data_IF_586796756279
#
_entry.id   IF_586796756279
#
_cell.length_a   1.000
_cell.length_b   1.000
_cell.length_c   1.000
_cell.angle_alpha   90.00
_cell.angle_beta   90.00
_cell.angle_gamma   90.00
#
_symmetry.space_group_name_H-M   'P 1'
#
loop_
_entity.id
_entity.type
_entity.pdbx_description
1 polymer ?
#
# COMPACT_ATOMS: atom_id res chain seq x y z
N UNK A 1 -6.25 -0.24 18.99
CA UNK A 1 -6.46 1.55 20.46
C UNK A 1 -7.69 2.06 19.61
N UNK A 2 -7.53 2.93 18.44
CA UNK A 2 -8.09 3.82 18.34
C UNK A 2 -9.93 3.62 18.23
N UNK A 3 -9.97 2.35 17.50
CA UNK A 3 -11.37 1.92 18.13
C UNK A 3 -12.20 1.83 19.43
N UNK A 4 -11.26 1.57 20.63
CA UNK A 4 -11.81 1.50 22.02
C UNK A 4 -11.57 3.17 21.89
N UNK A 5 -11.17 4.03 21.54
CA UNK A 5 -11.37 4.97 21.97
C UNK A 5 -12.11 5.78 21.54
N UNK A 6 -12.87 5.32 20.05
CA UNK A 6 -14.36 6.08 19.64
C UNK A 6 -15.13 5.76 20.27
N UNK A 7 -15.49 4.68 20.64
CA UNK A 7 -16.89 3.99 22.00
C UNK A 7 -16.36 4.87 23.05
N UNK A 8 -15.40 5.07 23.64
CA UNK A 8 -15.44 5.77 24.75
C UNK A 8 -15.65 7.05 24.72
N UNK A 9 -15.47 7.87 23.65
CA UNK A 9 -15.91 9.30 23.52
C UNK A 9 -17.41 9.10 22.88
N UNK A 10 -18.03 8.14 22.52
CA UNK A 10 -19.59 8.21 22.43
C UNK A 10 -19.94 8.16 23.19
N UNK A 11 -20.21 7.13 24.30
CA UNK A 11 -20.24 6.73 25.58
C UNK A 11 -20.42 8.40 26.10
N UNK A 12 -19.03 8.70 26.39
CA UNK A 12 -19.13 10.02 26.81
C UNK A 12 -19.97 11.19 26.80
N UNK A 13 -20.21 11.31 25.37
CA UNK A 13 -21.21 12.44 24.99
C UNK A 13 -22.34 11.73 25.45
N UNK A 14 -22.99 10.75 24.93
CA UNK A 14 -24.32 10.14 25.64
C UNK A 14 -24.86 10.18 26.47
N UNK A 15 -23.55 10.07 27.75
CA UNK A 15 -23.88 10.20 28.96
C UNK A 15 -23.48 12.26 29.58
N UNK A 16 -23.18 12.68 28.53
CA UNK A 16 -22.59 14.10 29.22
C UNK A 16 -22.10 13.75 30.16
N UNK A 17 -20.89 13.23 29.85
CA UNK A 17 -19.66 13.17 30.66
C UNK A 17 -18.62 13.76 30.37
N UNK A 18 -17.56 14.16 31.01
CA UNK A 18 -16.25 14.23 30.56
C UNK A 18 -15.53 13.24 30.06
N UNK A 19 -14.82 13.22 28.64
CA UNK A 19 -14.41 11.90 28.10
C UNK A 19 -13.15 11.60 28.95
N UNK A 20 -12.33 12.74 29.39
CA UNK A 20 -11.27 12.25 30.25
C UNK A 20 -11.46 11.21 31.33
N UNK A 21 -12.80 11.36 31.78
CA UNK A 21 -12.78 10.36 32.96
C UNK A 21 -13.07 8.98 32.71
N UNK A 22 -13.47 8.96 31.02
CA UNK A 22 -13.79 7.59 30.42
C UNK A 22 -12.20 6.57 30.55
N UNK A 23 -11.36 7.53 30.02
CA UNK A 23 -9.84 7.59 29.45
C UNK A 23 -9.35 7.24 30.61
N UNK A 24 -9.14 8.16 32.19
CA UNK A 24 -8.99 7.35 33.02
C UNK A 24 -9.57 6.06 33.90
N UNK A 25 -10.39 5.68 34.03
CA UNK A 25 -11.26 4.60 33.93
C UNK A 25 -10.30 3.55 33.34
N UNK A 26 -10.43 3.71 31.80
CA UNK A 26 -9.84 2.71 30.97
C UNK A 26 -8.26 2.46 31.35
N UNK A 27 -7.84 3.33 32.04
CA UNK A 27 -6.04 3.21 32.17
C UNK A 27 -5.87 2.14 33.78
N UNK A 28 -7.11 2.26 34.10
CA UNK A 28 -7.27 1.66 35.58
C UNK A 28 -7.82 0.05 35.32
N UNK A 29 -8.73 0.14 34.31
CA UNK A 29 -9.19 -1.29 33.96
C UNK A 29 -8.33 -2.06 33.70
N UNK A 30 -8.10 -3.82 34.02
CA UNK A 30 -7.67 -4.81 34.07
C UNK A 30 -7.77 -4.95 31.89
N UNK A 31 -6.32 -5.44 31.39
CA UNK A 31 -6.87 -5.64 30.12
C UNK A 31 -7.37 -7.19 30.03
N UNK A 32 -8.30 -7.61 28.98
CA UNK A 32 -8.74 -8.44 28.87
C UNK A 32 -7.45 -9.48 28.47
N UNK A 33 -7.52 -10.63 29.64
CA UNK A 33 -6.64 -12.04 29.18
C UNK A 33 -5.16 -11.67 30.14
N UNK A 34 -5.08 -10.29 30.61
CA UNK A 34 -4.09 -9.88 31.45
C UNK A 34 -4.65 -9.24 33.14
N UNK A 35 -4.29 -9.45 34.02
CA UNK A 35 -4.38 -8.98 35.54
C UNK A 35 -3.84 -7.67 35.46
N UNK A 36 -3.33 -7.20 35.07
CA UNK A 36 -2.80 -5.84 34.82
C UNK A 36 -3.72 -4.52 33.88
N UNK A 37 -3.34 -3.74 34.69
CA UNK A 37 -4.64 -2.34 33.74
C UNK A 37 -2.95 -1.84 32.89
N UNK A 38 -3.90 -0.75 32.21
CA UNK A 38 -2.38 -0.14 31.43
C UNK A 38 -1.59 0.89 32.45
N UNK A 39 -2.20 1.42 33.62
CA UNK A 39 -1.79 2.64 34.56
C UNK A 39 -0.09 1.48 34.94
N UNK A 40 -0.74 0.51 35.44
CA UNK A 40 -0.02 -0.61 36.37
C UNK A 40 1.20 -0.95 35.15
N UNK A 41 0.62 -1.39 34.03
CA UNK A 41 2.02 -1.47 32.95
C UNK A 41 3.02 -0.30 32.82
N UNK A 42 2.86 0.53 32.89
CA UNK A 42 3.32 1.60 31.78
C UNK A 42 3.99 2.87 33.42
N UNK A 43 3.30 2.41 34.50
CA UNK A 43 3.40 3.98 35.54
C UNK A 43 3.64 3.01 37.30
N UNK A 44 4.00 1.63 37.12
CA UNK A 44 3.78 0.42 38.25
C UNK A 44 2.69 0.93 39.04
N UNK A 45 1.69 1.60 38.87
CA UNK A 45 0.51 2.07 40.52
C UNK A 45 -1.02 2.17 39.39
N UNK A 46 -1.62 2.44 40.48
CA UNK A 46 -2.95 2.72 39.73
C UNK A 46 -3.13 4.14 40.31
N UNK A 47 -3.74 5.23 39.11
CA UNK A 47 -4.18 6.38 39.27
C UNK A 47 -5.79 6.70 40.11
N UNK A 48 -5.46 7.35 40.51
CA UNK A 48 -7.05 8.22 41.40
C UNK A 48 -7.80 7.96 40.33
N UNK A 49 -8.94 7.42 41.22
CA UNK A 49 -10.28 7.49 40.15
C UNK A 49 -11.33 8.05 41.15
N UNK A 50 -12.22 8.28 40.68
CA UNK A 50 -13.49 8.87 41.50
C UNK A 50 -14.30 7.26 42.38
N UNK A 51 -14.18 6.20 42.24
CA UNK A 51 -14.04 5.31 43.37
C UNK A 51 -13.64 5.58 44.45
N UNK A 52 -13.80 4.66 45.31
CA UNK A 52 -12.59 4.93 46.82
C UNK A 52 -11.85 3.81 46.04
N UNK A 53 -10.37 3.98 46.64
CA UNK A 53 -9.27 3.51 46.54
C UNK A 53 -8.79 3.53 47.12
N UNK A 54 -7.82 2.59 48.04
CA UNK A 54 -6.80 2.66 48.97
C UNK A 54 -5.06 3.52 48.61
N UNK A 55 -5.15 4.41 49.39
CA UNK A 55 -3.67 4.93 49.37
C UNK A 55 -2.40 4.07 48.78
N UNK A 56 -2.52 2.68 49.41
CA UNK A 56 -1.62 1.90 48.95
C UNK A 56 -1.57 1.41 47.26
N UNK A 57 -2.24 1.64 46.51
CA UNK A 57 -2.52 1.06 45.31
C UNK A 57 -2.05 2.26 44.44
N UNK A 58 -1.80 3.44 44.90
CA UNK A 58 -1.65 4.89 44.10
C UNK A 58 0.33 4.81 44.65
N UNK A 59 0.71 4.07 45.11
CA UNK A 59 2.22 3.98 45.32
C UNK A 59 2.80 2.68 44.11
N UNK A 60 3.81 3.33 43.57
CA UNK A 60 4.65 2.32 42.40
C UNK A 60 4.86 0.89 43.00
N UNK A 61 4.23 0.09 42.36
CA UNK A 61 4.23 -1.60 42.89
C UNK A 61 4.89 -1.75 41.34
N UNK A 62 6.13 -2.47 41.13
CA UNK A 62 6.75 -3.27 39.90
C UNK A 62 5.55 -4.46 40.13
N UNK A 63 5.39 -4.65 38.60
CA UNK A 63 4.73 -5.47 38.39
C UNK A 63 5.63 -6.47 37.21
N UNK A 64 5.75 -8.11 37.03
CA UNK A 64 5.98 -8.38 35.88
C UNK A 64 5.49 -9.19 35.04
N UNK A 65 4.90 -8.64 33.89
CA UNK A 65 4.25 -8.80 32.88
C UNK A 65 4.57 -9.17 31.52
N UNK A 66 5.74 -9.43 31.44
CA UNK A 66 6.69 -9.46 30.05
C UNK A 66 6.30 -10.75 29.38
N UNK A 67 6.16 -12.31 30.23
CA UNK A 67 5.97 -13.61 29.85
C UNK A 67 4.46 -13.66 29.06
N UNK A 68 3.49 -12.79 29.95
CA UNK A 68 1.97 -12.62 29.78
C UNK A 68 1.25 -11.96 28.18
N UNK A 69 2.53 -10.88 28.43
CA UNK A 69 2.41 -9.98 27.10
C UNK A 69 2.89 -10.72 25.78
N UNK A 70 3.94 -11.42 26.11
CA UNK A 70 4.52 -12.41 24.67
C UNK A 70 3.44 -13.47 24.58
N UNK A 71 2.86 -14.51 25.47
CA UNK A 71 2.19 -15.15 24.92
C UNK A 71 0.67 -14.61 24.73
N UNK A 72 0.52 -13.45 25.22
CA UNK A 72 -0.91 -13.27 24.35
C UNK A 72 -0.59 -12.56 23.04
N UNK A 73 0.82 -12.29 22.56
CA UNK A 73 0.92 -11.51 21.29
C UNK A 73 0.70 -12.91 20.44
N UNK A 74 1.39 -13.91 21.19
CA UNK A 74 1.36 -14.97 19.93
C UNK A 74 -0.02 -15.97 19.72
N UNK A 75 -0.67 -15.59 21.14
CA UNK A 75 -2.18 -15.82 20.33
C UNK A 75 -3.05 -15.18 19.52
N UNK A 76 -2.73 -14.04 19.69
CA UNK A 76 -3.37 -13.22 18.77
C UNK A 76 -2.47 -13.24 17.45
N UNK A 77 -1.67 -13.58 17.33
CA UNK A 77 -0.66 -14.06 15.91
C UNK A 77 -1.40 -15.55 15.44
N UNK A 78 -1.47 -16.40 16.45
CA UNK A 78 -1.92 -17.97 16.14
C UNK A 78 -3.63 -17.86 15.67
N UNK A 79 -4.38 -16.68 16.33
CA UNK A 79 -6.02 -16.43 15.89
C UNK A 79 -5.87 -15.46 14.31
N UNK A 80 -5.04 -14.91 14.15
CA UNK A 80 -5.00 -14.27 12.93
C UNK A 80 -4.51 -14.79 11.50
N UNK A 81 -3.68 -15.56 12.22
CA UNK A 81 -3.17 -16.30 10.76
C UNK A 81 -3.92 -18.07 10.42
N UNK A 82 -4.66 -18.01 11.15
CA UNK A 82 -6.01 -18.79 11.19
C UNK A 82 -6.61 -18.53 9.79
N UNK A 83 -7.04 -17.29 9.80
CA UNK A 83 -7.86 -16.66 8.25
C UNK A 83 -6.83 -15.85 7.29
N UNK A 84 -5.63 -15.74 7.76
CA UNK A 84 -4.58 -14.92 6.99
C UNK A 84 -4.30 -15.88 5.90
N UNK A 85 -4.29 -15.80 4.80
CA UNK A 85 -3.95 -16.23 3.67
C UNK A 85 -2.47 -14.95 2.83
N UNK A 86 -1.55 -15.63 2.45
CA UNK A 86 -0.15 -14.92 1.70
C UNK A 86 -1.36 -14.59 0.40
N UNK A 87 -1.27 -13.36 -0.56
CA UNK A 87 -1.71 -13.20 -1.67
C UNK A 87 -0.28 -14.02 -2.34
N UNK A 88 -0.87 -14.57 -3.53
CA UNK A 88 0.18 -14.76 -4.51
C UNK A 88 1.37 -13.59 -4.70
N UNK A 89 2.65 -14.28 -5.16
CA UNK A 89 3.52 -13.41 -5.40
C UNK A 89 3.91 -12.72 -6.83
N UNK A 90 4.12 -11.74 -6.82
CA UNK A 90 3.93 -10.63 -8.39
C UNK A 90 6.00 -10.92 -8.79
N UNK A 91 5.70 -10.95 -9.88
CA UNK A 91 7.39 -10.59 -10.95
C UNK A 91 7.60 -9.90 -11.53
N UNK A 92 8.61 -9.25 -11.46
CA UNK A 92 8.88 -8.04 -12.64
C UNK A 92 8.74 -8.00 -14.09
N UNK A 93 7.47 -7.21 -14.54
CA UNK A 93 7.01 -7.39 -15.90
C UNK A 93 5.77 -7.55 -15.72
N UNK A 94 4.92 -7.96 -14.40
CA UNK A 94 3.69 -8.22 -14.08
C UNK A 94 2.67 -7.16 -15.15
N UNK A 95 1.45 -7.21 -15.76
CA UNK A 95 0.53 -6.21 -15.43
C UNK A 95 -0.23 -6.26 -14.08
N UNK A 96 -0.81 -4.90 -13.18
CA UNK A 96 -1.10 -5.18 -12.50
C UNK A 96 -2.08 -3.44 -12.36
N UNK A 97 -3.19 -4.14 -11.68
CA UNK A 97 -4.38 -2.62 -11.22
C UNK A 97 -3.54 -2.59 -9.71
N UNK A 98 -3.35 -1.08 -9.73
CA UNK A 98 -3.08 -0.74 -8.41
C UNK A 98 -4.22 0.09 -7.75
N UNK A 99 -4.62 0.37 -6.71
CA UNK A 99 -5.41 0.95 -6.08
C UNK A 99 -4.54 1.95 -5.71
N UNK A 100 -4.87 3.41 -6.42
CA UNK A 100 -4.49 4.86 -5.98
C UNK A 100 -5.82 5.59 -5.73
N UNK A 101 -6.21 6.71 -4.56
CA UNK A 101 -6.88 6.78 -3.93
C UNK A 101 -8.82 6.20 -4.28
N UNK A 102 -8.92 5.17 -4.14
CA UNK A 102 -10.15 4.64 -4.03
C UNK A 102 -10.61 4.36 -6.04
N UNK A 103 -9.53 4.96 -6.75
CA UNK A 103 -9.76 4.26 -8.38
C UNK A 103 -8.14 3.12 -8.54
N UNK A 104 -8.99 2.52 -8.99
CA UNK A 104 -8.13 1.15 -10.26
C UNK A 104 -7.46 1.68 -10.91
N UNK A 105 -5.95 2.02 -10.92
CA UNK A 105 -5.21 2.58 -12.12
C UNK A 105 -4.65 1.23 -12.82
N UNK A 106 -4.14 1.51 -13.92
CA UNK A 106 -2.88 0.25 -14.32
C UNK A 106 -1.46 0.39 -14.24
N UNK A 107 -0.38 0.12 -13.40
CA UNK A 107 0.63 -0.55 -13.71
C UNK A 107 1.42 -1.95 -13.87
N UNK A 108 2.97 -1.44 -13.94
CA UNK A 108 3.37 -2.20 -14.76
C UNK A 108 4.80 -2.74 -13.33
N UNK A 109 4.43 -3.92 -12.79
CA UNK A 109 5.31 -4.27 -11.52
C UNK A 109 7.05 -3.93 -11.89
N UNK A 110 8.01 -3.39 -11.00
CA UNK A 110 9.36 -2.83 -11.48
C UNK A 110 10.28 -3.82 -10.93
N UNK A 111 9.85 -4.15 -9.15
CA UNK A 111 10.46 -4.86 -8.66
C UNK A 111 9.69 -5.44 -7.24
N UNK A 112 9.86 -6.25 -6.92
CA UNK A 112 9.68 -6.41 -4.99
C UNK A 112 10.89 -5.41 -4.20
N UNK A 113 10.17 -4.93 -3.23
CA UNK A 113 10.51 -4.08 -2.18
C UNK A 113 11.25 -4.96 -1.30
N UNK A 114 12.19 -4.47 -0.36
CA UNK A 114 13.01 -5.02 0.73
C UNK A 114 12.20 -5.38 1.69
N UNK A 115 10.55 -4.53 1.92
CA UNK A 115 10.03 -4.59 2.81
C UNK A 115 8.70 -5.81 2.62
N UNK A 116 8.66 -6.63 3.84
CA UNK A 116 7.40 -7.61 3.19
C UNK A 116 6.12 -6.97 2.63
N UNK A 117 5.44 -8.10 1.61
CA UNK A 117 4.56 -7.65 1.13
C UNK A 117 4.78 -6.51 0.06
N UNK A 118 5.66 -5.14 0.01
CA UNK A 118 5.36 -4.42 -0.69
C UNK A 118 6.87 -4.51 -2.24
N UNK A 119 5.71 -3.69 -3.40
CA UNK A 119 6.18 -3.66 -4.56
C UNK A 119 6.30 -2.67 -5.03
N UNK A 120 7.38 -2.38 -6.22
CA UNK A 120 7.53 -0.77 -6.34
C UNK A 120 6.69 -1.36 -7.65
N UNK A 121 6.04 -0.27 -8.28
CA UNK A 121 4.97 -0.31 -9.43
C UNK A 121 5.37 1.52 -9.91
N UNK A 122 5.72 0.61 -11.45
CA UNK A 122 5.35 2.23 -12.67
C UNK A 122 3.77 2.35 -13.24
N UNK A 123 3.46 3.53 -13.05
CA UNK A 123 2.22 3.56 -13.83
C UNK A 123 2.32 3.96 -15.22
N UNK A 124 1.17 4.37 -15.66
CA UNK A 124 0.80 4.71 -17.08
C UNK A 124 1.57 6.41 -17.18
N UNK A 125 0.80 6.94 -16.53
CA UNK A 125 1.23 9.02 -15.82
C UNK A 125 2.64 8.43 -15.63
N UNK A 126 3.85 7.62 -16.19
CA UNK A 126 5.25 8.05 -15.30
C UNK A 126 5.87 7.67 -14.15
N UNK A 127 4.93 7.38 -13.60
CA UNK A 127 5.47 8.05 -11.82
C UNK A 127 5.87 6.23 -11.47
N UNK A 128 6.72 6.45 -10.86
CA UNK A 128 6.86 5.03 -9.51
C UNK A 128 6.81 4.78 -8.11
N UNK A 129 5.70 4.26 -7.73
CA UNK A 129 5.06 4.01 -6.36
C UNK A 129 5.32 3.16 -5.54
N UNK A 130 5.37 3.15 -4.37
CA UNK A 130 5.56 1.86 -3.63
C UNK A 130 4.46 1.67 -3.09
N UNK A 131 3.70 0.03 -3.15
CA UNK A 131 2.32 -0.80 -3.13
C UNK A 131 2.46 -2.14 -2.68
N UNK A 132 1.52 -2.00 -1.41
CA UNK A 132 1.19 -3.60 -0.71
C UNK A 132 0.86 -4.20 -1.70
N UNK A 133 0.72 -5.45 -1.48
CA UNK A 133 0.72 -6.82 -2.31
C UNK A 133 -0.88 -6.86 -2.27
N UNK A 134 -1.79 -6.11 -1.62
CA UNK A 134 -2.80 -6.19 -0.99
C UNK A 134 -3.98 -5.29 -2.01
N UNK A 135 -3.06 -4.52 -2.47
CA UNK A 135 -3.86 -3.07 -3.21
C UNK A 135 -3.10 -2.84 -4.83
N UNK A 136 -2.49 -4.40 -4.73
CA UNK A 136 -2.09 -4.69 -6.59
C UNK A 136 -3.11 -6.21 -6.44
N UNK A 137 -3.99 -5.87 -8.29
CA UNK A 137 -4.75 -6.89 -8.52
C UNK A 137 -3.92 -7.54 -9.89
N UNK A 138 -2.96 -8.72 -9.92
CA UNK A 138 -2.55 -9.39 -10.94
C UNK A 138 -3.53 -9.23 -12.02
N UNK A 139 -3.40 -8.89 -13.12
CA UNK A 139 -4.45 -8.75 -14.26
C UNK A 139 -3.81 -9.83 -15.60
N UNK A 140 -4.55 -10.71 -16.34
CA UNK A 140 -3.88 -11.40 -17.24
C UNK A 140 -3.72 -11.04 -18.45
N UNK A 141 -2.42 -11.36 -18.79
CA UNK A 141 -1.82 -10.57 -20.34
C UNK A 141 -3.29 -10.75 -21.21
N UNK A 142 -4.20 -11.23 -21.64
CA UNK A 142 -5.43 -11.04 -22.50
C UNK A 142 -5.90 -10.29 -22.66
N UNK A 143 -6.13 -9.57 -21.57
CA UNK A 143 -6.47 -8.00 -21.56
C UNK A 143 -5.13 -7.31 -22.04
N UNK A 144 -4.55 -7.23 -22.65
CA UNK A 144 -3.14 -6.55 -22.85
C UNK A 144 -3.31 -6.25 -24.51
N UNK A 145 -3.91 -7.38 -25.14
CA UNK A 145 -4.29 -7.07 -26.64
C UNK A 145 -5.83 -6.45 -27.10
N UNK A 146 -6.11 -6.44 -26.03
CA UNK A 146 -7.62 -5.48 -26.48
C UNK A 146 -7.57 -3.91 -26.14
N UNK A 147 -6.28 -3.70 -25.59
CA UNK A 147 -5.78 -2.25 -25.39
C UNK A 147 -5.26 -1.71 -26.28
N UNK A 148 -4.11 -2.63 -26.58
CA UNK A 148 -3.25 -2.63 -27.80
C UNK A 148 -3.59 -2.33 -29.25
N UNK A 149 -4.94 -3.25 -29.67
CA UNK A 149 -5.71 -2.96 -30.50
C UNK A 149 -6.47 -1.66 -30.51
N UNK A 150 -6.74 -1.01 -29.56
CA UNK A 150 -7.37 0.17 -29.67
C UNK A 150 -6.81 1.16 -29.82
N UNK A 151 -5.31 0.97 -29.54
CA UNK A 151 -4.43 2.75 -30.04
C UNK A 151 -3.96 2.32 -31.90
N UNK A 152 -3.81 1.20 -31.46
CA UNK A 152 -3.60 0.89 -33.54
C UNK A 152 -4.91 0.97 -34.50
N UNK A 153 -5.97 0.90 -33.96
CA UNK A 153 -7.22 1.81 -34.74
C UNK A 153 -6.99 3.01 -34.80
N UNK A 154 -6.47 4.04 -34.50
CA UNK A 154 -6.13 5.60 -34.66
C UNK A 154 -5.24 5.68 -36.05
N UNK A 155 -4.23 4.72 -36.21
CA UNK A 155 -3.51 4.60 -37.75
C UNK A 155 -4.29 4.66 -39.00
N UNK A 156 -5.56 5.59 -39.72
CA UNK A 156 -5.61 5.86 -40.53
C UNK A 156 -4.91 6.44 -41.56
N UNK A 157 -3.87 6.19 -42.34
CA UNK A 157 -3.64 6.62 -43.66
C UNK A 157 -2.90 5.73 -44.33
N UNK A 158 -3.08 4.35 -44.86
CA UNK A 158 -2.32 4.42 -46.53
C UNK A 158 -1.65 4.74 -47.33
N UNK A 159 -0.80 5.44 -47.23
CA UNK A 159 0.18 5.74 -48.31
C UNK A 159 1.18 4.43 -48.98
N UNK A 160 0.47 4.11 -50.12
CA UNK A 160 1.32 3.37 -50.73
C UNK A 160 1.66 3.92 -52.21
N UNK A 161 3.37 4.16 -52.15
CA UNK A 161 4.01 4.69 -53.11
C UNK A 161 5.00 3.76 -53.43
N UNK A 162 5.18 2.83 -54.28
CA UNK A 162 6.10 2.30 -54.77
C UNK A 162 7.17 1.36 -54.28
N UNK A 163 6.56 0.11 -54.33
CA UNK A 163 7.87 -0.92 -54.57
C UNK A 163 8.56 -2.04 -53.32
N UNK A 164 9.03 -1.08 -52.35
CA UNK A 164 9.32 -1.46 -50.96
C UNK A 164 8.87 -0.76 -49.71
N UNK A 165 8.60 -2.36 -49.13
CA UNK A 165 8.03 -1.83 -47.66
C UNK A 165 9.49 -2.25 -47.10
N UNK A 166 9.63 -0.14 -46.22
CA UNK A 166 10.17 0.52 -45.18
C UNK A 166 9.65 1.33 -44.41
N UNK A 167 9.07 0.39 -43.22
CA UNK A 167 8.20 1.10 -42.21
C UNK A 167 9.09 1.81 -41.38
N UNK A 168 9.38 3.36 -41.68
CA UNK A 168 10.00 4.11 -41.13
C UNK A 168 9.09 4.80 -39.66
N UNK A 169 9.71 4.27 -38.71
CA UNK A 169 9.05 5.01 -37.19
C UNK A 169 9.45 6.62 -36.86
N UNK A 170 8.47 7.43 -37.34
CA UNK A 170 9.17 8.75 -37.48
C UNK A 170 8.50 9.25 -36.09
N UNK A 171 9.15 9.39 -34.61
CA UNK A 171 9.02 9.62 -33.31
C UNK A 171 8.81 11.26 -33.29
N UNK A 172 7.65 11.70 -33.13
CA UNK A 172 7.51 12.95 -32.91
C UNK A 172 5.96 13.13 -31.71
N UNK A 173 6.73 13.27 -30.83
CA UNK A 173 6.07 13.79 -29.40
C UNK A 173 6.11 14.98 -28.87
N UNK A 174 5.56 15.93 -29.30
CA UNK A 174 5.49 17.38 -28.98
C UNK A 174 4.70 16.68 -27.44
N UNK A 175 5.81 17.62 -26.34
CA UNK A 175 5.32 17.63 -24.84
C UNK A 175 4.89 19.52 -25.15
N UNK A 176 3.70 19.92 -25.15
CA UNK A 176 3.90 21.31 -24.50
C UNK A 176 3.43 21.79 -23.04
N UNK A 177 4.64 21.58 -22.69
CA UNK A 177 4.69 22.26 -21.20
C UNK A 177 5.18 24.15 -21.61
N UNK A 178 4.50 25.22 -20.87
CA UNK A 178 4.84 26.49 -21.00
C UNK A 178 5.99 26.71 -20.21
N UNK A 179 6.93 26.98 -20.65
CA UNK A 179 7.53 28.36 -19.26
C UNK A 179 8.90 29.43 -20.53
N UNK A 180 9.30 30.29 -20.11
CA UNK A 180 9.80 31.43 -21.29
C UNK A 180 11.28 31.13 -20.80
N UNK A 181 12.16 31.56 -22.56
CA UNK A 181 12.81 32.17 -22.75
C UNK A 181 14.44 30.81 -22.09
N UNK A 182 14.81 30.48 -23.22
CA UNK A 182 16.04 30.76 -23.54
C UNK A 182 16.70 29.06 -24.23
N UNK A 183 17.24 29.41 -25.50
CA UNK A 183 18.92 28.58 -25.71
C UNK A 183 19.25 27.24 -26.15
N UNK A 184 18.76 27.05 -27.44
CA UNK A 184 19.91 26.16 -28.40
C UNK A 184 19.92 24.73 -27.99
N UNK A 185 20.24 24.15 -29.02
CA UNK A 185 20.47 23.05 -29.97
C UNK A 185 21.85 22.24 -29.56
N UNK A 186 21.51 20.68 -29.53
CA UNK A 186 22.92 19.93 -29.49
C UNK A 186 22.40 18.83 -29.15
N UNK A 187 22.32 17.82 -30.16
CA UNK A 187 23.17 16.64 -30.39
C UNK A 187 22.43 15.20 -29.76
N UNK A 188 21.53 14.25 -30.14
CA UNK A 188 21.10 12.84 -29.61
C UNK A 188 22.13 12.17 -30.01
N UNK A 189 22.34 11.66 -28.86
CA UNK A 189 22.69 10.18 -29.49
C UNK A 189 21.88 8.79 -29.97
N UNK A 190 22.33 8.55 -30.92
CA UNK A 190 21.92 7.14 -30.98
C UNK A 190 21.68 5.83 -30.47
N UNK A 191 20.88 5.22 -29.98
CA UNK A 191 20.75 3.66 -30.09
C UNK A 191 19.89 3.10 -30.32
N UNK A 192 20.62 2.28 -31.58
CA UNK A 192 20.34 0.80 -32.78
C UNK A 192 20.48 -0.41 -31.62
N UNK A 193 19.23 -0.92 -32.01
CA UNK A 193 19.03 -2.41 -31.54
C UNK A 193 18.24 -2.96 -32.23
N UNK A 194 18.81 -3.53 -33.27
CA UNK A 194 18.06 -4.37 -33.95
C UNK A 194 17.53 -6.26 -33.11
N UNK A 195 16.07 -6.76 -33.01
CA UNK A 195 15.89 -7.53 -32.68
C UNK A 195 15.26 -8.30 -33.71
N UNK A 196 16.39 -9.21 -34.06
CA UNK A 196 15.68 -10.56 -34.52
C UNK A 196 14.80 -11.54 -33.90
N UNK A 197 13.47 -11.71 -35.21
CA UNK A 197 12.40 -12.96 -34.25
C UNK A 197 12.72 -14.15 -35.26
N UNK A 198 13.36 -15.48 -34.40
CA UNK A 198 13.23 -16.75 -35.57
C UNK A 198 11.60 -16.81 -36.09
N UNK A 199 11.66 -17.62 -37.17
CA UNK A 199 10.74 -17.94 -37.83
C UNK A 199 10.39 -19.18 -37.66
N UNK A 200 9.77 -19.67 -36.48
CA UNK A 200 9.02 -21.10 -36.58
C UNK A 200 7.88 -20.86 -35.57
N UNK A 201 6.97 -22.16 -36.38
CA UNK A 201 5.42 -22.08 -36.09
C UNK A 201 4.25 -21.18 -37.10
N UNK A 202 4.53 -21.23 -38.34
CA UNK A 202 3.11 -21.25 -39.20
C UNK A 202 3.74 -23.31 -39.69
N UNK A 203 2.46 -24.14 -39.04
CA UNK A 203 1.53 -25.07 -40.03
C UNK A 203 0.21 -25.36 -38.76
#
# INVERSE_FOLDING_TARGET
>A
MIQRVKNFLKIAYDSNTDPYIALLQYRNAPLSGLDFSPAQLLMSRFLRIKLPTTSQNLHPKVVDARDNLVYRQQQQQKYYDRKSKPLSSLNKGDVVRMNYNETWKRGIVRFKHQASRSYIVDTEDGSTLTRNRRDLIYTTKKYFKYFLKMCVGMISSKHVLDGESSIIFTRSFSVISRNDSNTTFGDCLSFDKKVEIPDDLTE
#
